data_IF_470834669987
#
_entry.id   IF_470834669987
#
_cell.length_a   1.000
_cell.length_b   1.000
_cell.length_c   1.000
_cell.angle_alpha   90.00
_cell.angle_beta   90.00
_cell.angle_gamma   90.00
#
_symmetry.space_group_name_H-M   'P 1'
#
loop_
_entity.id
_entity.type
_entity.pdbx_description
1 polymer ?
#
# COMPACT_ATOMS: atom_id res chain seq x y z
N UNK A 1 3.38 -2.85 -12.71
CA UNK A 1 4.06 -2.23 -12.09
C UNK A 1 4.53 -3.05 -10.92
N UNK A 2 3.27 -3.50 -9.95
CA UNK A 2 3.36 -4.56 -8.99
C UNK A 2 4.33 -5.46 -9.27
N UNK A 3 4.52 -6.38 -10.28
CA UNK A 3 5.22 -7.27 -10.51
C UNK A 3 6.68 -7.03 -10.45
N UNK A 4 7.13 -6.32 -10.55
CA UNK A 4 8.56 -5.30 -10.89
C UNK A 4 8.68 -4.95 -9.23
N UNK A 5 7.52 -4.15 -8.74
CA UNK A 5 8.04 -3.70 -7.10
C UNK A 5 8.17 -4.78 -6.46
N UNK A 6 7.61 -5.90 -6.27
CA UNK A 6 7.53 -7.41 -5.85
C UNK A 6 9.24 -7.83 -6.16
N UNK A 7 9.21 -7.88 -7.18
CA UNK A 7 10.81 -8.62 -7.33
C UNK A 7 11.74 -7.60 -6.57
N UNK A 8 11.58 -6.56 -6.63
CA UNK A 8 12.67 -5.71 -6.02
C UNK A 8 12.56 -5.63 -4.55
N UNK A 9 11.46 -6.13 -4.25
CA UNK A 9 11.49 -6.07 -3.03
C UNK A 9 11.78 -7.87 -2.38
N UNK A 10 11.31 -8.49 -3.03
CA UNK A 10 11.73 -9.78 -2.64
C UNK A 10 13.63 -10.20 -2.66
N UNK A 11 13.98 -8.84 -3.66
CA UNK A 11 15.75 -9.05 -3.73
C UNK A 11 16.23 -7.95 -2.77
N UNK A 12 15.54 -7.25 -2.02
CA UNK A 12 16.18 -6.96 -1.02
C UNK A 12 16.22 -5.54 -1.08
N UNK A 13 15.79 -4.96 -2.54
CA UNK A 13 15.78 -3.75 -2.91
C UNK A 13 14.53 -2.95 -2.28
N UNK A 14 14.86 -1.19 -2.04
CA UNK A 14 14.03 -0.79 -1.61
C UNK A 14 13.40 0.14 -2.87
N UNK A 15 11.84 0.19 -2.76
CA UNK A 15 11.43 1.42 -3.69
C UNK A 15 11.39 2.91 -2.75
N UNK A 16 11.99 3.57 -4.41
CA UNK A 16 11.46 5.01 -4.01
C UNK A 16 9.77 5.76 -3.30
N UNK A 17 9.98 6.57 -2.97
CA UNK A 17 8.74 6.92 -2.78
C UNK A 17 7.48 6.89 -3.97
N UNK A 18 7.91 7.52 -5.00
CA UNK A 18 7.32 7.62 -6.01
C UNK A 18 6.41 6.04 -6.36
N UNK A 19 7.98 4.97 -6.77
CA UNK A 19 7.50 3.64 -6.63
C UNK A 19 6.68 2.92 -5.66
N UNK A 20 6.66 3.19 -4.50
CA UNK A 20 5.38 2.95 -3.22
C UNK A 20 4.05 3.58 -3.30
N UNK A 21 4.11 4.51 -4.14
CA UNK A 21 3.06 5.40 -4.46
C UNK A 21 2.40 4.98 -5.44
N UNK A 22 3.18 4.53 -6.56
CA UNK A 22 2.12 3.80 -7.83
C UNK A 22 1.90 2.36 -7.15
N UNK A 23 2.69 1.60 -6.57
CA UNK A 23 2.42 0.22 -6.45
C UNK A 23 0.87 0.20 -5.40
N UNK A 24 1.02 1.14 -4.26
CA UNK A 24 -0.17 1.12 -3.66
C UNK A 24 -1.45 1.40 -4.27
N UNK A 25 -1.53 2.48 -5.20
CA UNK A 25 -2.40 3.10 -5.71
C UNK A 25 -3.17 1.75 -7.00
N UNK A 26 -2.23 0.70 -7.29
CA UNK A 26 -2.75 -0.20 -8.36
C UNK A 26 -3.58 -0.88 -7.17
N UNK A 27 -2.82 -1.32 -6.40
CA UNK A 27 -3.89 -1.87 -5.06
C UNK A 27 -4.97 -1.22 -4.59
N UNK A 28 -5.00 -0.18 -4.29
CA UNK A 28 -6.39 0.05 -3.82
C UNK A 28 -7.13 0.72 -5.25
N UNK A 29 -6.77 0.47 -6.07
CA UNK A 29 -7.53 0.56 -7.57
C UNK A 29 -8.10 -1.29 -7.83
N UNK A 30 -7.74 -1.73 -7.22
CA UNK A 30 -8.33 -3.18 -7.48
C UNK A 30 -7.67 -3.71 -9.26
N UNK A 31 -6.24 -3.00 -9.38
CA UNK A 31 -5.78 -3.33 -11.25
C UNK A 31 -4.59 -4.58 -10.30
N UNK A 32 -4.15 -4.51 -9.32
CA UNK A 32 -3.48 -5.68 -8.90
C UNK A 32 -4.11 -6.85 -7.73
N UNK A 33 -3.74 -8.22 -8.31
CA UNK A 33 -4.28 -9.62 -7.80
C UNK A 33 -4.28 -9.07 -6.47
N UNK A 34 -5.61 -10.33 -5.81
CA UNK A 34 -4.88 -10.39 -4.18
C UNK A 34 -3.97 -11.50 -3.72
N UNK A 35 -3.50 -12.04 -4.93
CA UNK A 35 -2.33 -12.95 -4.79
C UNK A 35 -0.78 -11.76 -5.00
N UNK A 36 -0.66 -10.70 -5.84
CA UNK A 36 -0.10 -9.87 -6.08
C UNK A 36 0.40 -8.83 -4.97
N UNK A 37 -0.94 -8.22 -4.37
CA UNK A 37 -1.12 -7.72 -2.73
C UNK A 37 -0.48 -8.25 -1.31
N UNK A 38 -0.76 -9.51 -1.87
CA UNK A 38 -0.47 -10.54 -0.17
C UNK A 38 1.08 -11.13 -0.33
N UNK A 39 1.64 -10.88 -1.72
CA UNK A 39 3.58 -11.11 -2.18
C UNK A 39 3.74 -9.79 -2.09
N UNK A 40 3.44 -8.93 -2.16
CA UNK A 40 4.14 -7.46 -2.08
C UNK A 40 4.29 -7.03 -0.42
N UNK A 41 3.32 -6.87 0.04
CA UNK A 41 2.81 -6.87 1.14
C UNK A 41 4.15 -7.51 2.23
N UNK A 42 3.86 -9.16 2.10
CA UNK A 42 4.71 -9.93 2.66
C UNK A 42 5.61 -9.53 2.66
N UNK A 43 6.30 -9.77 1.48
CA UNK A 43 7.85 -9.12 0.97
C UNK A 43 8.44 -7.67 1.64
N UNK A 44 7.41 -6.65 1.30
CA UNK A 44 8.01 -5.67 2.28
C UNK A 44 8.08 -5.70 3.57
N UNK A 45 7.49 -6.40 4.57
CA UNK A 45 7.65 -6.89 5.64
C UNK A 45 9.01 -7.45 6.03
N UNK A 46 9.06 -8.51 5.51
CA UNK A 46 10.46 -9.21 5.26
C UNK A 46 11.27 -8.53 5.04
N UNK A 47 11.44 -7.92 4.11
CA UNK A 47 12.53 -6.97 4.27
C UNK A 47 12.93 -5.49 5.34
N UNK A 48 11.72 -5.37 5.06
CA UNK A 48 11.66 -4.18 6.41
C UNK A 48 11.40 -2.68 5.65
N UNK A 49 10.26 -2.25 5.88
CA UNK A 49 9.77 -1.39 4.66
C UNK A 49 10.90 0.28 5.51
N UNK A 50 11.24 1.11 4.61
CA UNK A 50 11.96 2.34 4.35
C UNK A 50 10.47 3.62 5.03
N UNK A 51 11.31 4.55 5.25
CA UNK A 51 9.92 5.42 5.94
C UNK A 51 9.69 6.06 4.03
N UNK A 52 9.93 6.10 3.62
CA UNK A 52 9.83 6.46 2.28
C UNK A 52 8.65 5.41 1.69
N UNK A 53 8.85 4.43 1.81
CA UNK A 53 7.58 3.50 1.62
C UNK A 53 6.42 3.87 2.32
N UNK A 54 6.84 3.42 3.71
CA UNK A 54 5.52 3.30 4.91
C UNK A 54 5.14 4.78 4.23
N UNK A 55 5.49 6.00 4.10
CA UNK A 55 4.61 7.14 3.97
C UNK A 55 4.35 7.57 2.56
N UNK A 56 4.90 6.96 1.58
CA UNK A 56 3.83 6.68 0.44
C UNK A 56 2.42 5.80 0.85
N UNK A 57 2.83 4.94 0.94
CA UNK A 57 1.76 4.07 1.59
C UNK A 57 0.34 4.70 2.07
N UNK A 58 0.62 5.17 3.33
CA UNK A 58 -0.36 5.66 4.03
C UNK A 58 -0.73 6.72 3.38
N UNK A 59 0.30 8.07 2.43
CA UNK A 59 -0.87 9.05 1.67
C UNK A 59 -1.30 8.65 0.86
N UNK A 60 -1.31 7.75 0.19
CA UNK A 60 -2.29 7.13 -1.10
C UNK A 60 -3.80 6.31 -0.39
N UNK A 61 -3.13 5.65 0.81
CA UNK A 61 -4.35 5.15 1.90
C UNK A 61 -5.48 6.42 2.28
N UNK A 62 -4.75 7.28 2.47
CA UNK A 62 -5.62 8.36 3.47
C UNK A 62 -6.56 9.09 1.74
N UNK A 63 -5.56 9.23 0.40
CA UNK A 63 -6.25 9.57 -0.53
C UNK A 63 -6.99 8.80 -0.81
N UNK A 64 -7.28 8.06 -1.06
CA UNK A 64 -8.26 6.64 -1.27
C UNK A 64 -9.49 7.09 -0.28
N UNK A 65 -9.18 7.22 0.95
CA UNK A 65 -10.09 7.22 2.01
C UNK A 65 -11.06 8.40 2.27
N UNK A 66 -10.17 9.73 1.84
CA UNK A 66 -10.63 10.82 1.66
C UNK A 66 -11.92 10.94 0.33
N UNK A 67 -11.90 10.03 -0.60
CA UNK A 67 -12.41 10.24 -1.57
C UNK A 67 -13.76 9.37 -1.45
N UNK A 68 -13.60 8.61 -0.52
CA UNK A 68 -15.12 7.57 -0.24
C UNK A 68 -15.16 7.20 1.29
N UNK A 69 -14.80 8.77 1.75
CA UNK A 69 -15.41 8.88 3.03
C UNK A 69 -16.55 9.10 3.16
N UNK A 70 -17.32 10.10 2.65
CA UNK A 70 -18.44 10.63 2.91
C UNK A 70 -19.65 9.34 3.20
N UNK A 71 -18.99 8.26 3.16
CA UNK A 71 -20.40 7.68 3.74
C UNK A 71 -19.97 7.51 5.13
N UNK A 72 -19.52 6.99 5.39
CA UNK A 72 -19.25 6.20 6.69
C UNK A 72 -18.66 7.27 7.39
N UNK A 73 -19.10 7.25 7.55
CA UNK A 73 -18.56 7.21 9.09
C UNK A 73 -18.49 6.83 9.43
N UNK A 74 -18.49 6.15 9.61
CA UNK A 74 -18.02 5.56 10.01
C UNK A 74 -17.19 5.26 10.38
N UNK A 75 -17.15 4.68 10.13
CA UNK A 75 -16.62 4.23 10.64
C UNK A 75 -15.66 4.64 11.37
N UNK A 76 -15.96 4.38 11.17
CA UNK A 76 -14.97 4.54 11.88
C UNK A 76 -14.73 4.32 12.87
N UNK A 77 -14.69 3.80 12.82
CA UNK A 77 -14.52 3.29 13.53
C UNK A 77 -13.59 2.95 13.57
N UNK A 78 -13.87 3.01 13.94
CA UNK A 78 -13.06 3.00 13.46
C UNK A 78 -12.67 2.15 14.48
N UNK A 79 -12.96 2.25 14.31
CA UNK A 79 -11.96 2.00 15.30
C UNK A 79 -11.77 1.25 15.72
N UNK A 80 -11.93 1.15 15.76
CA UNK A 80 -11.66 1.15 16.11
C UNK A 80 -10.61 0.54 16.44
N UNK A 81 -10.38 0.72 16.81
CA UNK A 81 -10.04 0.65 17.23
C UNK A 81 -9.55 0.08 17.57
N UNK A 82 -9.76 0.21 17.58
CA UNK A 82 -9.27 -0.58 18.07
C UNK A 82 -8.58 -0.75 18.66
#
# INVERSE_FOLDING_TARGET
MIKEAIKKVVDGNNLTYDEAAAVMNEMMSGTATQAQTAAFLTALRIKGETIDEITACATVMRDKALHVKRDTDVLDIVGTGG
#
